data_IF_787170907168
#
_entry.id   IF_787170907168
#
_cell.length_a   1.000
_cell.length_b   1.000
_cell.length_c   1.000
_cell.angle_alpha   90.00
_cell.angle_beta   90.00
_cell.angle_gamma   90.00
#
_symmetry.space_group_name_H-M   'P 1'
#
loop_
_entity.id
_entity.type
_entity.pdbx_description
1 polymer ?
#
# COMPACT_ATOMS: atom_id res chain seq x y z
N UNK A 1 13.71 0.28 12.81
CA UNK A 1 13.68 0.00 11.75
C UNK A 1 13.42 0.61 10.76
N UNK A 2 12.66 1.59 11.02
CA UNK A 2 12.22 2.97 9.86
C UNK A 2 13.39 2.68 8.98
N UNK A 3 15.08 2.54 8.57
CA UNK A 3 15.71 2.52 8.20
C UNK A 3 15.97 1.62 7.30
N UNK A 4 15.35 0.18 7.41
CA UNK A 4 14.78 -0.96 6.29
C UNK A 4 14.32 -0.24 5.23
N UNK A 5 13.14 0.68 5.44
CA UNK A 5 12.65 1.20 4.12
C UNK A 5 13.53 2.69 3.38
N UNK A 6 14.13 3.07 4.06
CA UNK A 6 15.02 3.83 3.52
C UNK A 6 15.99 3.50 2.24
N UNK A 7 16.37 2.70 2.61
CA UNK A 7 16.75 1.81 1.10
C UNK A 7 16.50 1.60 -0.11
N UNK A 8 15.11 2.06 -0.20
CA UNK A 8 14.20 1.65 -1.30
C UNK A 8 14.45 3.44 -1.77
N UNK A 9 14.76 4.47 -1.34
CA UNK A 9 15.06 5.88 -1.74
C UNK A 9 16.75 5.74 -1.95
N UNK A 10 17.93 4.84 -1.20
CA UNK A 10 18.87 5.24 -1.46
C UNK A 10 19.76 4.26 -2.37
N UNK A 11 18.52 3.26 -2.99
CA UNK A 11 19.68 2.59 -4.09
C UNK A 11 18.79 3.08 -5.14
N UNK A 12 19.51 3.79 -6.04
CA UNK A 12 18.77 4.42 -7.48
C UNK A 12 18.45 3.22 -8.29
N UNK A 13 19.25 1.95 -8.47
CA UNK A 13 18.74 1.25 -9.11
C UNK A 13 17.81 -0.09 -8.49
N UNK A 14 17.82 0.11 -7.65
CA UNK A 14 16.68 -0.98 -6.88
C UNK A 14 14.85 -0.82 -7.56
N UNK A 15 14.40 -1.82 -8.39
CA UNK A 15 13.53 -1.78 -9.23
C UNK A 15 12.66 -3.13 -8.20
N UNK A 16 12.50 -4.17 -7.55
CA UNK A 16 12.13 -5.33 -6.76
C UNK A 16 12.55 -5.00 -5.78
N UNK A 17 11.19 -4.34 -4.50
CA UNK A 17 11.54 -4.19 -2.99
C UNK A 17 10.14 -4.98 -2.34
N UNK A 18 10.47 -6.31 -1.59
CA UNK A 18 9.77 -6.85 -0.90
C UNK A 18 10.31 -6.74 0.88
N UNK A 19 9.24 -6.57 1.85
CA UNK A 19 9.17 -6.07 3.06
C UNK A 19 8.51 -6.99 3.81
N UNK A 20 9.02 -8.05 4.16
CA UNK A 20 8.59 -9.34 5.48
C UNK A 20 9.08 -9.01 6.80
N UNK A 21 7.98 -8.80 7.59
CA UNK A 21 8.46 -8.35 9.23
C UNK A 21 7.69 -9.32 9.74
N UNK A 22 8.17 -10.01 10.07
CA UNK A 22 7.55 -11.48 10.65
C UNK A 22 6.87 -11.18 12.29
N UNK A 23 6.14 -12.19 12.25
CA UNK A 23 4.76 -11.98 13.25
C UNK A 23 5.01 -11.88 14.76
N UNK A 24 6.76 -11.89 15.11
CA UNK A 24 6.92 -12.06 16.21
C UNK A 24 7.17 -10.04 16.62
N UNK A 25 7.15 -8.91 15.76
CA UNK A 25 7.03 -7.84 16.28
C UNK A 25 5.57 -7.61 16.57
N UNK A 26 5.52 -7.33 17.92
CA UNK A 26 4.12 -6.32 18.70
C UNK A 26 3.74 -5.78 17.65
N UNK A 27 2.64 -5.20 17.64
CA UNK A 27 2.11 -4.90 15.95
C UNK A 27 2.16 -3.10 16.42
N UNK A 28 3.34 -2.87 17.39
CA UNK A 28 3.55 -1.28 17.30
C UNK A 28 4.56 -0.52 16.19
N UNK A 29 3.66 0.17 15.59
CA UNK A 29 3.97 1.30 14.47
C UNK A 29 5.26 0.90 13.49
N UNK A 30 5.91 0.35 13.12
CA UNK A 30 6.22 0.15 11.99
C UNK A 30 6.08 1.84 11.10
N UNK A 31 6.49 2.42 11.70
CA UNK A 31 6.18 3.96 10.51
C UNK A 31 6.84 3.54 9.78
N UNK A 32 6.06 4.11 8.26
CA UNK A 32 6.30 4.04 6.73
C UNK A 32 7.43 5.38 6.88
N UNK A 33 8.90 5.56 6.43
CA UNK A 33 9.49 6.48 6.75
C UNK A 33 8.83 7.57 5.34
N UNK A 34 8.91 8.98 6.02
CA UNK A 34 8.71 9.73 5.58
C UNK A 34 9.94 10.32 4.29
N UNK A 35 9.77 9.75 3.02
CA UNK A 35 11.34 10.57 1.90
C UNK A 35 11.10 11.79 2.48
N UNK A 36 12.64 11.75 2.15
CA UNK A 36 13.14 13.84 2.29
C UNK A 36 12.38 14.30 0.90
N UNK A 37 11.95 15.68 1.31
CA UNK A 37 11.87 16.56 0.32
C UNK A 37 12.16 16.39 -1.15
N UNK A 38 11.67 16.29 -2.27
CA UNK A 38 11.65 15.31 -3.81
C UNK A 38 12.51 14.31 -3.87
N UNK A 39 12.45 13.51 -2.85
CA UNK A 39 12.80 12.04 -2.69
C UNK A 39 12.05 11.09 -3.40
N UNK A 40 12.48 10.18 -4.56
CA UNK A 40 11.72 9.38 -4.88
C UNK A 40 12.41 8.34 -6.10
N UNK A 41 11.76 7.06 -5.41
CA UNK A 41 12.18 5.78 -5.34
C UNK A 41 12.00 5.32 -7.33
N UNK A 42 12.34 4.41 -7.78
CA UNK A 42 12.64 3.89 -8.84
C UNK A 42 11.78 2.34 -8.97
N UNK A 43 11.09 2.03 -8.10
CA UNK A 43 10.60 1.21 -7.63
C UNK A 43 9.52 1.13 -8.63
N UNK A 44 9.85 -0.19 -9.28
CA UNK A 44 9.00 -1.05 -9.83
C UNK A 44 7.66 -2.22 -9.40
N UNK A 45 8.11 -2.71 -8.68
CA UNK A 45 7.53 -3.71 -7.76
C UNK A 45 7.61 -3.49 -5.89
N UNK A 46 6.78 -3.86 -5.52
CA UNK A 46 6.68 -3.82 -4.24
C UNK A 46 6.02 -4.43 -3.32
N UNK A 47 6.25 -5.57 -2.61
CA UNK A 47 5.39 -6.23 -1.94
C UNK A 47 5.69 -6.00 -0.07
N UNK A 48 4.76 -5.61 0.43
CA UNK A 48 4.30 -5.54 1.84
C UNK A 48 3.53 -6.64 2.54
N UNK A 49 4.57 -7.19 3.04
CA UNK A 49 4.05 -8.58 3.76
C UNK A 49 4.16 -8.59 5.35
N UNK A 50 3.35 -7.15 5.83
CA UNK A 50 3.35 -7.01 6.98
C UNK A 50 2.07 -6.24 7.09
N UNK A 51 1.30 -5.87 8.37
CA UNK A 51 0.39 -4.91 8.72
C UNK A 51 0.48 -3.22 8.38
N UNK A 52 -0.42 -2.70 7.62
CA UNK A 52 -0.33 -1.33 7.29
C UNK A 52 -0.99 -0.23 7.64
N UNK A 53 -1.42 0.26 7.83
CA UNK A 53 -2.30 1.43 7.34
C UNK A 53 -2.87 1.93 6.20
N UNK A 54 -3.86 1.98 5.92
CA UNK A 54 -3.95 3.00 4.75
C UNK A 54 -3.62 4.11 4.62
N UNK A 55 -3.87 5.23 5.38
CA UNK A 55 -2.38 6.47 4.85
C UNK A 55 -1.02 6.01 4.74
N UNK A 56 -0.16 5.35 5.55
CA UNK A 56 0.70 5.11 5.71
C UNK A 56 0.96 4.56 3.79
N UNK A 57 0.08 3.32 3.63
CA UNK A 57 0.08 3.21 2.14
C UNK A 57 0.33 4.26 1.18
N UNK A 58 -0.91 5.29 1.17
CA UNK A 58 -0.81 6.20 0.92
C UNK A 58 0.43 7.01 0.48
N UNK A 59 0.66 7.41 1.37
CA UNK A 59 2.34 8.36 1.89
C UNK A 59 3.26 7.17 0.96
N UNK A 60 3.49 6.01 1.16
CA UNK A 60 4.67 5.25 0.42
C UNK A 60 4.67 5.13 -1.06
N UNK A 61 3.03 5.16 -1.66
CA UNK A 61 3.16 5.39 -2.67
C UNK A 61 2.84 6.43 -3.67
N UNK A 62 3.34 7.75 -3.05
CA UNK A 62 3.54 9.14 -3.05
C UNK A 62 4.74 9.17 -3.16
N UNK A 63 5.88 8.16 -3.16
CA UNK A 63 7.35 8.50 -3.34
C UNK A 63 7.60 7.35 -4.39
N UNK A 64 6.58 6.29 -4.74
CA UNK A 64 6.85 5.60 -5.92
C UNK A 64 6.15 5.66 -7.07
N UNK A 65 6.64 6.94 -8.16
CA UNK A 65 5.68 7.37 -8.77
C UNK A 65 6.05 6.35 -10.43
N UNK A 66 6.68 5.33 -10.72
CA UNK A 66 7.28 4.47 -11.17
C UNK A 66 6.92 3.22 -10.73
N UNK A 67 5.87 2.94 -10.22
CA UNK A 67 5.48 1.49 -9.43
C UNK A 67 4.21 1.20 -10.75
N UNK A 68 5.06 -0.46 -10.63
CA UNK A 68 3.97 -1.30 -12.01
C UNK A 68 2.97 -1.71 -10.69
N UNK A 69 3.90 -3.05 -10.12
CA UNK A 69 2.91 -3.72 -9.04
C UNK A 69 2.78 -3.59 -7.71
N UNK A 70 1.61 -3.52 -7.35
CA UNK A 70 1.63 -3.56 -5.99
C UNK A 70 1.27 -4.86 -5.11
N UNK A 71 1.94 -5.67 -4.17
CA UNK A 71 1.59 -6.51 -3.32
C UNK A 71 0.96 -6.15 -1.91
N UNK A 72 0.05 -6.49 -1.19
CA UNK A 72 0.03 -6.37 0.05
C UNK A 72 -0.51 -7.17 0.44
N UNK A 73 0.09 -7.53 2.19
CA UNK A 73 -0.81 -8.80 2.29
C UNK A 73 -1.82 -8.61 3.49
N UNK A 74 -1.56 -7.35 4.10
CA UNK A 74 -2.81 -6.80 5.52
C UNK A 74 -2.52 -5.36 5.41
N UNK A 75 -3.91 -5.10 5.05
CA UNK A 75 -3.84 -3.36 5.09
C UNK A 75 -5.28 -3.57 6.12
N UNK A 76 -5.83 -2.15 6.64
CA UNK A 76 -6.49 -1.74 7.39
C UNK A 76 -7.00 -0.36 7.05
N UNK A 77 -8.14 -0.13 7.77
CA UNK A 77 -8.63 1.29 7.39
C UNK A 77 -8.92 1.72 8.85
N UNK A 78 -8.60 3.11 8.76
CA UNK A 78 -9.11 3.94 9.89
C UNK A 78 -9.97 4.36 9.92
N UNK A 79 -11.21 5.37 10.39
CA UNK A 79 -11.89 6.22 9.62
C UNK A 79 -11.75 7.63 9.47
N UNK A 80 -10.55 8.40 10.43
CA UNK A 80 -10.07 9.11 9.97
C UNK A 80 -9.24 8.82 8.42
N UNK A 81 -9.12 7.72 7.73
CA UNK A 81 -8.46 8.07 6.59
C UNK A 81 -9.23 7.98 4.97
N UNK A 82 -10.56 8.36 5.31
CA UNK A 82 -11.62 8.93 4.26
C UNK A 82 -11.14 10.62 4.10
N UNK A 83 -10.69 11.48 4.97
CA UNK A 83 -10.78 12.95 5.20
C UNK A 83 -9.15 12.95 4.35
N UNK A 84 -8.12 11.85 4.24
CA UNK A 84 -6.65 11.85 3.74
C UNK A 84 -6.68 12.00 2.36
N UNK A 85 -7.79 11.45 1.14
CA UNK A 85 -7.27 11.27 0.16
C UNK A 85 -7.04 12.46 -0.70
N UNK A 86 -5.66 12.61 -0.90
CA UNK A 86 -4.95 13.21 -1.78
C UNK A 86 -5.10 12.58 -3.20
N UNK A 87 -5.14 12.84 -4.02
CA UNK A 87 -5.39 11.77 -5.23
C UNK A 87 -3.53 12.14 -5.31
N UNK A 88 -3.26 10.90 -5.05
CA UNK A 88 -2.40 10.07 -5.80
C UNK A 88 -2.33 9.14 -7.24
N UNK A 89 -1.64 9.94 -8.01
CA UNK A 89 -2.01 8.97 -9.63
C UNK A 89 -0.36 8.01 -9.55
N UNK A 90 -0.61 6.69 -9.65
CA UNK A 90 0.52 6.02 -10.19
C UNK A 90 0.16 5.35 -11.59
N UNK A 91 0.58 6.30 -12.79
CA UNK A 91 0.17 6.25 -14.36
C UNK A 91 0.97 4.80 -14.72
N UNK A 92 2.04 4.16 -13.94
CA UNK A 92 2.33 3.28 -14.71
C UNK A 92 1.85 1.51 -13.87
N UNK A 93 1.00 2.01 -13.09
CA UNK A 93 0.41 0.86 -12.03
C UNK A 93 -0.21 -0.27 -12.91
N UNK A 94 -0.02 -1.42 -13.54
CA UNK A 94 -1.15 -2.25 -13.57
C UNK A 94 -1.35 -3.54 -13.26
N UNK A 95 -0.98 -3.53 -12.23
CA UNK A 95 -0.97 -5.34 -11.23
C UNK A 95 -1.33 -5.06 -9.79
N UNK A 96 -2.18 -4.92 -8.88
CA UNK A 96 -2.66 -4.75 -7.93
C UNK A 96 -2.96 -6.04 -6.88
N UNK A 97 -2.20 -6.61 -5.88
CA UNK A 97 -3.01 -7.47 -4.92
C UNK A 97 -2.71 -7.16 -4.21
N UNK A 98 -4.29 -7.56 -3.24
CA UNK A 98 -5.07 -7.18 -1.94
C UNK A 98 -5.33 -8.20 -1.58
N UNK A 99 -4.80 -7.96 0.06
CA UNK A 99 -5.39 -9.05 1.11
C UNK A 99 -5.80 -8.15 2.21
N UNK A 100 -7.15 -8.31 2.20
CA UNK A 100 -8.14 -6.91 3.02
C UNK A 100 -8.48 -7.85 4.24
N UNK A 101 -7.98 -6.91 5.16
CA UNK A 101 -8.46 -7.37 6.17
C UNK A 101 -9.23 -5.57 7.20
N UNK A 102 -10.29 -6.10 7.38
CA UNK A 102 -11.23 -5.15 7.92
C UNK A 102 -11.49 -3.82 6.91
N UNK A 103 -11.94 -3.66 5.77
CA UNK A 103 -11.68 -2.92 4.85
C UNK A 103 -13.31 -3.04 4.21
N UNK A 104 -14.01 -2.07 3.83
CA UNK A 104 -15.68 -2.34 2.73
C UNK A 104 -14.86 -2.07 1.39
N UNK A 105 -15.85 -2.58 1.07
CA UNK A 105 -15.81 -2.87 -0.96
C UNK A 105 -15.76 -1.02 -1.19
N UNK A 106 -16.53 -0.51 -0.55
CA UNK A 106 -16.82 1.09 -0.78
C UNK A 106 -15.31 1.31 -0.75
N UNK A 107 -14.66 1.78 0.28
CA UNK A 107 -13.07 2.00 0.62
C UNK A 107 -12.24 1.54 -0.53
N UNK A 108 -12.14 0.32 -0.80
CA UNK A 108 -11.26 -0.20 -1.99
C UNK A 108 -11.39 0.25 -2.99
N UNK A 109 -12.77 0.25 -3.93
CA UNK A 109 -13.06 1.20 -4.71
C UNK A 109 -12.64 2.44 -4.99
N UNK A 110 -13.03 3.04 -4.32
CA UNK A 110 -12.46 4.65 -3.84
C UNK A 110 -10.58 4.44 -3.72
N UNK A 111 -10.37 3.71 -3.43
CA UNK A 111 -8.34 3.71 -3.54
C UNK A 111 -7.98 3.07 -5.08
N UNK A 112 -8.92 2.14 -5.63
CA UNK A 112 -8.60 1.76 -7.31
C UNK A 112 -8.81 2.78 -8.27
N UNK A 113 -10.06 3.64 -7.85
CA UNK A 113 -10.31 4.61 -8.94
C UNK A 113 -9.51 6.53 -8.20
N UNK A 114 -9.17 6.22 -7.54
CA UNK A 114 -8.01 7.66 -7.34
C UNK A 114 -6.31 7.24 -7.31
N UNK A 115 -6.59 5.27 -7.14
CA UNK A 115 -4.92 5.43 -7.37
C UNK A 115 -4.15 5.43 -9.03
N UNK A 116 -5.40 4.74 -9.87
CA UNK A 116 -4.71 4.05 -10.81
C UNK A 116 -5.72 4.54 -11.68
N UNK A 117 -5.02 4.27 -13.07
CA UNK A 117 -6.03 4.49 -14.54
C UNK A 117 -5.61 3.46 -15.65
N UNK A 118 -4.61 2.67 -15.45
CA UNK A 118 -3.80 1.79 -16.00
C UNK A 118 -4.11 0.12 -15.64
N UNK A 119 -5.04 0.16 -14.51
CA UNK A 119 -4.87 -1.18 -14.02
C UNK A 119 -5.61 -1.80 -14.77
N UNK A 120 -4.46 -3.44 -15.25
CA UNK A 120 -4.76 -4.48 -15.91
C UNK A 120 -5.54 -5.76 -15.05
N UNK A 121 -4.77 -6.12 -14.08
CA UNK A 121 -5.07 -7.14 -13.43
C UNK A 121 -5.41 -6.46 -11.35
N UNK A 122 -6.58 -7.08 -11.19
CA UNK A 122 -6.48 -6.80 -9.72
C UNK A 122 -6.90 -8.38 -9.39
N UNK A 123 -6.21 -8.35 -8.15
CA UNK A 123 -6.13 -9.64 -7.25
C UNK A 123 -6.54 -9.85 -5.61
N UNK A 124 -7.74 -9.73 -5.14
CA UNK A 124 -8.47 -9.34 -3.82
C UNK A 124 -8.13 -10.40 -3.46
N UNK A 125 -7.91 -11.05 -2.47
CA UNK A 125 -7.85 -11.87 -1.13
C UNK A 125 -8.78 -11.23 -0.08
N UNK A 126 -10.05 -12.25 0.05
CA UNK A 126 -11.22 -11.83 1.55
C UNK A 126 -11.01 -12.51 2.69
N UNK A 127 -10.03 -12.15 3.30
CA UNK A 127 -10.54 -13.51 5.00
C UNK A 127 -11.65 -13.24 5.38
N UNK A 128 -12.19 -14.03 5.18
CA UNK A 128 -13.90 -14.96 5.62
C UNK A 128 -13.70 -14.06 6.74
N UNK A 129 -13.01 -13.94 7.98
CA UNK A 129 -13.53 -13.25 9.44
C UNK A 129 -13.90 -11.77 9.17
N UNK A 130 -13.92 -11.13 7.91
CA UNK A 130 -14.20 -9.65 7.89
C UNK A 130 -15.05 -9.63 7.02
N UNK A 131 -16.16 -10.60 6.71
CA UNK A 131 -17.25 -9.75 5.93
C UNK A 131 -18.37 -9.50 6.74
N UNK A 132 -18.67 -8.47 6.76
CA UNK A 132 -19.69 -7.71 7.28
C UNK A 132 -20.97 -7.55 6.12
N UNK A 133 -21.52 -7.95 5.77
CA UNK A 133 -22.84 -8.63 5.23
C UNK A 133 -23.78 -7.16 5.54
N UNK A 134 -23.89 -6.17 5.19
CA UNK A 134 -24.52 -5.59 5.02
C UNK A 134 -26.05 -5.47 3.89
N UNK A 135 -27.08 -6.13 5.12
CA UNK A 135 -28.44 -6.27 4.83
C UNK A 135 -29.23 -4.88 4.07
N UNK A 136 -29.36 -5.12 3.06
CA UNK A 136 -30.18 -3.65 2.63
C UNK A 136 -31.40 -3.36 3.17
#
# INVERSE_FOLDING_TARGET
MNDIYSMMFIVPKLKYYRISLFKHYNHHQITLPIARYNESSSLQYLIIDHECSFSELLLLLSYTPQLIRLTIHKIYFNDSDNKMFTSIKLSNINSIYLNLQRITFSQMEIFIIKTTSNLKRLFVMINSENIIFRSA
#
